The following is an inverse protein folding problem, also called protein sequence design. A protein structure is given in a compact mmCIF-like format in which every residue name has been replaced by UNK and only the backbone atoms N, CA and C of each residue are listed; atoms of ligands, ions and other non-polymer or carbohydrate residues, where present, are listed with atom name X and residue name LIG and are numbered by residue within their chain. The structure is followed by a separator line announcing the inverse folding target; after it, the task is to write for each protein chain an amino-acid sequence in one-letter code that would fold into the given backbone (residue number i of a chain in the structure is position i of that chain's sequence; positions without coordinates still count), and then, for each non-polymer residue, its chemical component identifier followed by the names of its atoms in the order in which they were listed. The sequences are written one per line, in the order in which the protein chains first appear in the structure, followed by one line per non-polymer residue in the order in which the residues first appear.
data_IF_041077198337
#
_entry.id   IF_041077198337
#
_cell.length_a   1.000
_cell.length_b   1.000
_cell.length_c   1.000
_cell.angle_alpha   90.00
_cell.angle_beta   90.00
_cell.angle_gamma   90.00
#
_symmetry.space_group_name_H-M   'P 1'
#
loop_
_entity.id
_entity.type
_entity.pdbx_description
1 polymer ?
#
# COMPACT_ATOMS: atom_id res chain seq x y z
N UNK A 1 -54.07 48.97 -49.48
CA UNK A 1 -53.36 48.09 -51.23
C UNK A 1 -52.32 48.66 -51.21
N UNK A 2 -52.17 50.17 -51.34
CA UNK A 2 -50.57 50.84 -52.05
C UNK A 2 -49.63 50.53 -51.61
N UNK A 3 -49.14 49.95 -50.04
CA UNK A 3 -47.70 49.44 -49.51
C UNK A 3 -47.10 48.79 -50.07
N UNK A 4 -47.92 47.31 -50.18
CA UNK A 4 -47.81 46.31 -50.95
C UNK A 4 -46.90 46.73 -52.46
N UNK A 5 -47.79 47.01 -53.56
CA UNK A 5 -47.28 47.47 -54.37
C UNK A 5 -45.76 47.94 -54.69
N UNK A 6 -45.53 48.82 -53.44
CA UNK A 6 -44.40 49.67 -53.32
C UNK A 6 -43.52 48.52 -52.90
N UNK A 7 -43.50 48.02 -52.01
CA UNK A 7 -42.96 47.02 -51.41
C UNK A 7 -41.96 46.18 -52.45
N UNK A 8 -43.03 45.81 -53.06
CA UNK A 8 -42.79 44.23 -53.97
C UNK A 8 -41.79 45.09 -54.95
N UNK A 9 -42.29 46.58 -55.71
CA UNK A 9 -41.35 47.26 -56.82
C UNK A 9 -40.04 47.18 -56.37
N UNK A 10 -40.08 47.49 -54.88
CA UNK A 10 -38.53 48.00 -54.02
C UNK A 10 -37.45 46.51 -54.30
N UNK A 11 -38.64 45.66 -53.87
CA UNK A 11 -37.29 44.22 -54.03
C UNK A 11 -37.15 43.74 -55.09
N UNK A 12 -38.49 43.97 -56.31
CA UNK A 12 -37.63 43.29 -57.64
C UNK A 12 -36.64 44.18 -58.12
N UNK A 13 -36.64 45.47 -57.39
CA UNK A 13 -35.23 46.27 -58.19
C UNK A 13 -34.11 45.74 -57.67
N UNK A 14 -34.25 45.52 -55.61
CA UNK A 14 -33.19 44.93 -55.36
C UNK A 14 -32.71 44.08 -55.79
N UNK A 15 -33.29 42.84 -56.05
CA UNK A 15 -32.98 41.58 -56.72
C UNK A 15 -32.41 41.37 -58.28
N UNK A 16 -33.00 42.23 -58.76
CA UNK A 16 -33.02 42.61 -60.38
C UNK A 16 -31.82 43.14 -60.25
N UNK A 17 -31.20 44.00 -59.56
CA UNK A 17 -29.64 44.89 -59.63
C UNK A 17 -28.40 43.43 -58.91
N UNK A 18 -29.26 42.72 -58.09
CA UNK A 18 -27.80 41.33 -57.63
C UNK A 18 -28.09 40.39 -59.18
N UNK A 19 -29.17 40.39 -59.70
CA UNK A 19 -29.25 39.36 -60.84
C UNK A 19 -28.79 39.45 -62.04
N UNK A 20 -27.95 41.10 -62.26
CA UNK A 20 -27.05 41.75 -62.96
C UNK A 20 -25.77 41.54 -62.88
N UNK A 21 -25.54 41.36 -61.36
CA UNK A 21 -24.25 41.04 -60.69
C UNK A 21 -23.92 39.76 -60.61
N UNK A 22 -23.96 39.06 -61.19
CA UNK A 22 -23.93 37.64 -61.45
C UNK A 22 -22.11 37.25 -60.77
N UNK A 23 -21.43 38.30 -61.25
CA UNK A 23 -20.06 37.70 -60.14
C UNK A 23 -19.84 37.77 -58.90
N UNK A 24 -20.91 38.75 -58.31
CA UNK A 24 -21.01 39.70 -57.01
C UNK A 24 -21.99 38.63 -55.94
N UNK A 25 -22.94 38.22 -56.68
CA UNK A 25 -23.78 37.58 -56.15
C UNK A 25 -23.21 35.63 -55.73
N UNK A 26 -22.56 35.47 -56.75
CA UNK A 26 -21.64 34.40 -57.04
C UNK A 26 -20.29 34.18 -55.59
N UNK A 27 -19.73 35.17 -55.53
CA UNK A 27 -19.17 35.56 -54.33
C UNK A 27 -19.45 35.48 -53.08
N UNK A 28 -20.71 36.41 -53.17
CA UNK A 28 -21.38 36.53 -51.92
C UNK A 28 -22.03 35.11 -51.15
N UNK A 29 -22.06 33.85 -52.00
CA UNK A 29 -22.75 33.34 -51.64
C UNK A 29 -21.42 31.96 -51.41
N UNK A 30 -20.41 31.89 -52.37
CA UNK A 30 -19.22 31.01 -52.34
C UNK A 30 -18.53 31.14 -50.76
N UNK A 31 -18.15 32.69 -50.51
CA UNK A 31 -17.77 33.25 -49.70
C UNK A 31 -18.05 32.53 -48.27
N UNK A 32 -18.91 32.23 -48.08
CA UNK A 32 -19.91 31.27 -46.59
C UNK A 32 -19.41 30.01 -46.64
N UNK A 33 -19.64 29.29 -47.89
CA UNK A 33 -19.75 28.05 -47.90
C UNK A 33 -17.88 27.88 -47.96
N UNK A 34 -17.47 28.48 -48.40
CA UNK A 34 -15.34 28.17 -48.75
C UNK A 34 -15.15 28.48 -46.72
N UNK A 35 -15.62 29.03 -46.27
CA UNK A 35 -15.47 29.65 -44.55
C UNK A 35 -16.04 28.23 -43.98
N UNK A 36 -17.19 27.51 -44.33
CA UNK A 36 -17.36 26.12 -43.44
C UNK A 36 -16.53 24.84 -43.75
N UNK A 37 -16.32 25.04 -45.41
CA UNK A 37 -15.47 23.95 -45.91
C UNK A 37 -14.38 24.32 -45.00
N UNK A 38 -13.43 25.03 -44.78
CA UNK A 38 -12.26 25.22 -43.47
C UNK A 38 -12.59 25.11 -42.63
N UNK A 39 -13.38 25.38 -41.79
CA UNK A 39 -14.31 24.93 -40.65
C UNK A 39 -14.23 23.44 -40.37
N UNK A 40 -14.96 22.82 -41.63
CA UNK A 40 -15.27 21.03 -41.22
C UNK A 40 -14.18 20.51 -41.42
N UNK A 41 -12.89 20.79 -42.61
CA UNK A 41 -11.97 19.90 -42.50
C UNK A 41 -11.14 20.27 -41.49
N UNK A 42 -11.08 21.12 -40.42
CA UNK A 42 -10.42 21.74 -39.23
C UNK A 42 -11.09 20.76 -38.02
N UNK A 43 -12.59 20.47 -38.49
CA UNK A 43 -13.01 19.70 -37.22
C UNK A 43 -12.60 18.15 -37.41
N UNK A 44 -12.18 17.60 -38.72
CA UNK A 44 -12.19 16.32 -38.81
C UNK A 44 -10.69 15.73 -38.45
N UNK A 45 -9.89 16.96 -38.83
CA UNK A 45 -8.33 16.91 -38.52
C UNK A 45 -8.27 16.87 -36.67
N UNK A 46 -9.58 17.43 -36.03
CA UNK A 46 -9.40 17.31 -34.51
C UNK A 46 -10.40 16.40 -34.45
N UNK A 47 -10.45 14.70 -34.29
CA UNK A 47 -11.61 14.17 -33.35
C UNK A 47 -11.67 14.59 -32.30
N UNK A 48 -13.21 14.71 -31.46
CA UNK A 48 -13.29 14.67 -30.53
C UNK A 48 -12.48 13.79 -29.31
N UNK A 49 -11.88 13.77 -28.80
CA UNK A 49 -11.21 12.72 -27.51
C UNK A 49 -11.91 12.29 -26.18
N UNK A 50 -12.37 10.76 -26.05
CA UNK A 50 -13.05 10.25 -25.88
C UNK A 50 -12.27 9.82 -24.47
N UNK A 51 -12.87 10.36 -22.92
CA UNK A 51 -12.40 10.46 -22.07
C UNK A 51 -13.53 9.31 -21.03
N UNK A 52 -12.80 8.39 -20.64
CA UNK A 52 -13.37 7.38 -19.92
C UNK A 52 -13.73 7.89 -18.10
N UNK A 53 -14.98 7.63 -17.44
CA UNK A 53 -15.06 8.03 -16.05
C UNK A 53 -13.59 7.45 -14.99
N UNK A 54 -12.55 8.69 -14.69
CA UNK A 54 -11.05 8.69 -14.13
C UNK A 54 -10.96 8.56 -12.83
N UNK A 55 -11.18 7.81 -12.18
CA UNK A 55 -10.63 7.49 -10.94
C UNK A 55 -8.86 7.77 -10.90
N UNK A 56 -8.71 8.18 -9.38
CA UNK A 56 -7.55 8.94 -9.06
C UNK A 56 -6.92 7.87 -7.67
N UNK A 57 -6.09 7.60 -7.47
CA UNK A 57 -5.76 6.97 -5.97
C UNK A 57 -5.01 8.11 -5.38
N UNK A 58 -5.55 7.79 -3.73
CA UNK A 58 -5.08 9.05 -2.99
C UNK A 58 -3.91 9.02 -2.80
N UNK A 59 -3.65 10.18 -2.48
CA UNK A 59 -2.03 10.26 -1.81
C UNK A 59 -2.18 11.11 -0.93
N UNK A 60 -1.20 10.09 -0.07
CA UNK A 60 -0.83 10.74 1.63
C UNK A 60 -0.22 11.69 1.53
N UNK A 61 -0.40 12.58 2.70
CA UNK A 61 0.80 13.84 3.13
C UNK A 61 1.27 13.02 4.03
N UNK A 62 2.68 13.68 4.37
CA UNK A 62 3.53 13.20 5.45
C UNK A 62 2.96 13.46 6.45
N UNK A 63 2.04 14.19 7.38
CA UNK A 63 0.90 14.05 8.91
C UNK A 63 0.42 12.66 8.51
N UNK A 64 0.06 11.88 7.29
CA UNK A 64 -0.37 10.28 7.71
C UNK A 64 0.26 9.64 7.57
N UNK A 65 1.86 9.84 7.63
CA UNK A 65 3.46 8.69 7.91
C UNK A 65 3.79 9.08 6.38
N UNK A 66 5.19 8.85 7.06
CA UNK A 66 6.65 8.66 5.69
C UNK A 66 6.44 7.82 5.10
N UNK A 67 6.28 6.68 4.94
CA UNK A 67 5.87 5.53 4.62
C UNK A 67 4.98 5.64 3.51
N UNK A 68 3.77 5.82 4.02
CA UNK A 68 2.92 6.15 2.68
C UNK A 68 2.63 7.34 1.72
N UNK A 69 3.44 8.06 2.28
CA UNK A 69 3.72 9.44 1.74
C UNK A 69 4.54 9.15 0.64
N UNK A 70 6.19 8.74 0.93
CA UNK A 70 7.14 7.79 -0.11
C UNK A 70 6.72 7.40 -1.09
N UNK A 71 5.43 6.16 -0.62
CA UNK A 71 4.89 5.10 -1.18
C UNK A 71 4.30 6.17 -2.34
N UNK A 72 3.68 6.95 -2.16
CA UNK A 72 2.50 7.56 -2.81
C UNK A 72 3.60 8.49 -4.43
N UNK A 73 4.53 8.98 -3.55
CA UNK A 73 5.16 9.83 -4.48
C UNK A 73 5.61 9.00 -5.62
N UNK A 74 6.37 7.72 -5.11
CA UNK A 74 7.22 6.64 -5.87
C UNK A 74 6.08 5.98 -6.89
N UNK A 75 4.79 5.19 -6.04
CA UNK A 75 3.94 4.46 -7.18
C UNK A 75 2.60 5.24 -8.03
N UNK A 76 2.60 6.27 -7.54
CA UNK A 76 1.56 7.37 -7.84
C UNK A 76 2.27 8.60 -8.77
N UNK A 77 3.33 9.05 -9.17
CA UNK A 77 3.92 9.88 -10.00
C UNK A 77 3.14 10.79 -11.17
N UNK A 78 3.11 9.41 -11.91
CA UNK A 78 2.43 9.71 -13.45
C UNK A 78 0.72 9.83 -13.51
N UNK A 79 0.28 9.63 -12.42
CA UNK A 79 -1.03 9.91 -11.94
C UNK A 79 -1.95 9.16 -12.74
N UNK A 80 -2.00 7.75 -12.86
CA UNK A 80 -3.14 7.11 -13.84
C UNK A 80 -4.02 7.17 -13.64
N UNK A 81 -5.07 6.94 -14.80
CA UNK A 81 -6.16 7.31 -14.42
C UNK A 81 -6.89 5.36 -14.61
N UNK A 82 -7.67 5.36 -13.69
CA UNK A 82 -8.83 4.17 -13.41
C UNK A 82 -9.87 4.22 -14.01
N UNK A 83 -10.38 3.18 -14.25
CA UNK A 83 -11.59 3.18 -15.12
C UNK A 83 -12.83 3.07 -14.19
N UNK A 84 -12.17 2.47 -12.51
CA UNK A 84 -13.31 1.95 -12.02
C UNK A 84 -12.92 2.65 -10.53
N UNK A 85 -13.52 2.77 -9.65
CA UNK A 85 -13.28 3.35 -8.31
C UNK A 85 -11.96 2.88 -7.45
N UNK A 86 -11.15 3.41 -7.44
CA UNK A 86 -9.85 2.88 -6.57
C UNK A 86 -10.36 2.73 -5.03
N UNK A 87 -9.62 1.63 -3.92
CA UNK A 87 -10.18 1.14 -2.69
C UNK A 87 -10.13 2.37 -1.69
N UNK A 88 -9.25 3.59 -2.38
CA UNK A 88 -9.18 4.63 -1.44
C UNK A 88 -9.97 5.83 -1.54
N UNK A 89 -11.20 5.66 -2.54
CA UNK A 89 -12.31 6.34 -2.80
C UNK A 89 -13.19 6.05 -1.82
N UNK A 90 -13.41 4.47 -1.64
CA UNK A 90 -14.43 4.23 -1.10
C UNK A 90 -14.75 4.64 0.62
N UNK A 91 -15.85 4.62 1.37
CA UNK A 91 -15.67 4.87 2.60
C UNK A 91 -15.29 4.15 3.87
N UNK A 92 -14.06 4.34 4.51
CA UNK A 92 -13.87 3.31 5.31
C UNK A 92 -12.36 3.12 5.01
N UNK A 93 -11.93 3.25 3.63
CA UNK A 93 -10.87 2.85 2.88
C UNK A 93 -9.80 3.51 3.05
N UNK A 94 -8.60 4.11 3.83
CA UNK A 94 -7.86 5.30 3.00
C UNK A 94 -6.93 4.70 3.01
N UNK A 95 -6.31 3.32 2.51
CA UNK A 95 -5.05 2.62 2.20
C UNK A 95 -5.17 1.09 1.24
N UNK A 96 -4.43 2.18 -0.17
CA UNK A 96 -4.32 1.62 -1.22
C UNK A 96 -2.83 0.56 -1.09
N UNK A 97 -2.30 0.60 -0.41
CA UNK A 97 -1.11 0.44 -0.42
C UNK A 97 -0.67 -1.23 0.06
N UNK A 98 -1.81 -1.62 0.58
CA UNK A 98 -1.76 -3.10 1.28
C UNK A 98 -1.26 -4.18 0.70
N UNK A 99 -1.16 -4.42 -0.33
CA UNK A 99 -0.67 -5.46 -1.17
C UNK A 99 0.43 -5.21 -1.38
N UNK A 100 1.55 -4.18 -1.48
CA UNK A 100 2.57 -3.70 -1.49
C UNK A 100 3.84 -4.74 -0.54
N UNK A 101 4.96 -5.08 -1.48
CA UNK A 101 5.77 -5.89 -0.82
C UNK A 101 6.78 -5.35 0.50
N UNK A 102 6.72 -3.54 0.05
CA UNK A 102 7.49 -2.90 1.29
C UNK A 102 6.55 -3.00 2.64
N UNK A 103 5.12 -2.77 2.22
CA UNK A 103 4.30 -2.81 3.47
C UNK A 103 4.15 -3.81 4.01
N UNK A 104 4.12 -4.73 3.69
CA UNK A 104 4.55 -6.35 3.97
C UNK A 104 5.57 -6.61 5.24
N UNK A 105 6.98 -6.30 4.10
CA UNK A 105 7.84 -6.54 4.83
C UNK A 105 8.35 -5.45 6.30
N UNK A 106 8.00 -4.03 6.33
CA UNK A 106 7.90 -3.23 7.34
C UNK A 106 6.82 -3.81 8.13
N UNK A 107 5.37 -4.14 7.99
CA UNK A 107 4.63 -5.35 9.23
C UNK A 107 5.86 -6.41 9.55
N UNK A 108 6.38 -7.32 9.02
CA UNK A 108 7.05 -8.15 9.56
C UNK A 108 8.20 -7.92 9.99
N UNK A 109 9.06 -6.78 10.15
CA UNK A 109 10.33 -6.49 10.27
C UNK A 109 9.48 -5.38 12.05
N UNK A 110 8.22 -5.02 12.07
CA UNK A 110 7.48 -4.59 13.20
C UNK A 110 7.37 -5.92 14.09
N UNK A 111 6.46 -6.45 13.49
CA UNK A 111 5.98 -7.98 14.49
C UNK A 111 7.57 -8.81 14.88
N UNK A 112 8.80 -8.49 14.16
CA UNK A 112 9.69 -9.15 14.74
C UNK A 112 10.17 -8.49 15.91
N UNK A 113 10.30 -7.32 15.74
CA UNK A 113 11.08 -6.03 17.01
C UNK A 113 9.92 -6.65 17.86
N UNK A 114 8.51 -7.03 17.79
CA UNK A 114 7.33 -6.70 18.83
C UNK A 114 7.83 -8.09 19.79
N UNK A 115 8.19 -8.46 18.66
CA UNK A 115 8.31 -10.43 19.30
C UNK A 115 9.80 -10.23 19.99
N UNK A 116 10.54 -9.91 19.78
CA UNK A 116 12.22 -9.76 20.14
C UNK A 116 12.81 -9.31 21.68
N UNK A 117 11.17 -7.41 21.82
CA UNK A 117 11.09 -7.23 22.53
C UNK A 117 10.47 -8.21 23.73
N UNK A 118 9.43 -8.72 23.65
CA UNK A 118 8.92 -9.77 24.54
C UNK A 118 10.08 -10.97 25.06
N UNK A 119 10.64 -11.69 24.37
CA UNK A 119 11.08 -13.18 24.05
C UNK A 119 12.50 -12.92 25.17
N UNK A 120 12.28 -13.53 25.92
CA UNK A 120 13.23 -13.96 27.14
C UNK A 120 14.13 -15.03 26.61
N UNK A 121 13.95 -15.88 25.39
CA UNK A 121 14.68 -16.64 24.68
C UNK A 121 16.13 -16.52 24.54
N UNK A 122 16.46 -15.13 24.22
CA UNK A 122 17.68 -14.93 24.36
C UNK A 122 18.30 -15.53 25.36
N UNK A 123 17.83 -15.02 26.70
CA UNK A 123 18.45 -14.98 28.15
C UNK A 123 18.49 -16.62 28.46
N UNK A 124 17.68 -17.31 27.97
CA UNK A 124 17.34 -18.56 28.40
C UNK A 124 18.73 -19.69 27.36
N UNK A 125 18.92 -19.45 26.17
CA UNK A 125 19.61 -20.11 25.44
C UNK A 125 21.27 -19.26 25.70
N UNK A 126 21.43 -17.61 26.49
CA UNK A 126 22.63 -17.54 27.13
C UNK A 126 22.99 -18.59 28.00
N UNK A 127 22.00 -18.81 29.46
CA UNK A 127 21.95 -19.68 30.41
C UNK A 127 22.18 -21.28 29.73
N UNK A 128 21.72 -21.85 29.05
CA UNK A 128 22.46 -23.14 28.30
C UNK A 128 22.97 -23.07 27.83
N UNK A 129 24.02 -22.40 27.04
CA UNK A 129 25.08 -22.08 26.39
C UNK A 129 26.53 -21.86 27.73
N UNK A 130 25.64 -21.62 28.46
CA UNK A 130 27.11 -20.92 29.42
C UNK A 130 27.77 -22.90 30.35
N UNK A 131 25.72 -23.12 30.65
CA UNK A 131 26.29 -24.37 30.80
C UNK A 131 26.77 -25.44 30.61
N UNK A 132 26.86 -25.29 29.30
CA UNK A 132 27.16 -26.35 28.05
C UNK A 132 29.00 -25.95 28.22
N UNK A 133 29.41 -24.60 28.36
CA UNK A 133 30.39 -23.99 28.29
C UNK A 133 31.05 -24.79 29.40
N UNK A 134 30.35 -24.74 30.95
CA UNK A 134 30.97 -24.83 31.85
C UNK A 134 31.68 -26.48 32.04
N UNK A 135 30.28 -27.25 31.19
CA UNK A 135 30.86 -28.88 31.24
C UNK A 135 31.86 -29.01 30.53
N UNK A 136 32.32 -28.62 29.47
CA UNK A 136 33.78 -28.50 28.45
C UNK A 136 34.31 -28.25 29.13
N UNK A 137 34.78 -27.14 30.03
CA UNK A 137 35.76 -27.39 30.80
C UNK A 137 36.23 -27.75 31.99
N UNK A 138 35.40 -28.00 32.80
CA UNK A 138 35.30 -28.77 34.44
C UNK A 138 35.46 -30.25 33.85
N UNK A 139 35.03 -31.07 32.88
CA UNK A 139 34.79 -32.47 32.86
C UNK A 139 33.93 -33.20 34.09
N UNK A 140 33.33 -32.59 34.61
CA UNK A 140 32.43 -33.45 35.57
C UNK A 140 30.90 -33.46 35.27
N UNK A 141 30.55 -34.20 35.35
CA UNK A 141 28.84 -34.17 34.92
C UNK A 141 28.17 -33.59 35.43
N UNK A 142 26.69 -33.38 34.84
CA UNK A 142 26.50 -32.49 35.27
C UNK A 142 25.37 -32.75 35.90
N UNK A 143 24.68 -31.77 36.83
CA UNK A 143 24.21 -31.85 38.70
C UNK A 143 22.69 -31.33 37.93
N UNK A 144 21.93 -32.21 38.83
CA UNK A 144 20.71 -31.63 38.61
C UNK A 144 20.13 -30.52 39.01
N UNK A 145 21.11 -30.02 39.72
CA UNK A 145 20.82 -28.60 40.55
C UNK A 145 21.19 -27.05 39.00
N UNK A 146 22.23 -27.49 38.22
CA UNK A 146 22.62 -26.84 37.47
C UNK A 146 21.62 -26.25 35.99
N UNK A 147 20.71 -27.28 35.88
CA UNK A 147 19.21 -27.46 35.39
C UNK A 147 18.23 -26.17 35.72
N UNK A 148 18.33 -26.16 37.12
CA UNK A 148 17.46 -25.49 38.09
C UNK A 148 17.75 -24.01 38.03
N UNK A 149 16.30 -23.12 37.79
CA UNK A 149 16.11 -21.34 37.68
C UNK A 149 16.83 -21.31 39.37
N UNK A 150 17.98 -20.56 39.25
CA UNK A 150 17.99 -19.81 41.23
C UNK A 150 17.05 -19.34 41.24
N UNK A 151 16.78 -19.64 42.70
CA UNK A 151 15.53 -19.11 43.66
C UNK A 151 14.50 -19.89 43.29
N UNK A 152 14.40 -21.23 42.48
CA UNK A 152 13.01 -21.80 42.23
C UNK A 152 12.55 -22.84 43.60
N UNK A 153 11.27 -23.26 43.41
CA UNK A 153 10.93 -23.62 45.11
C UNK A 153 10.87 -25.29 44.90
N UNK A 154 11.42 -25.80 43.99
CA UNK A 154 11.92 -27.22 44.05
C UNK A 154 12.49 -28.08 45.26
N UNK A 155 13.15 -27.24 45.87
CA UNK A 155 13.78 -27.57 46.94
C UNK A 155 13.37 -28.20 48.27
N UNK A 156 12.36 -26.90 48.33
CA UNK A 156 11.17 -26.70 49.10
C UNK A 156 10.35 -27.95 49.15
N UNK A 157 10.05 -27.71 48.00
CA UNK A 157 8.74 -28.77 47.24
C UNK A 157 9.00 -30.02 47.89
N UNK A 158 10.38 -30.52 47.71
CA UNK A 158 11.04 -31.50 47.82
C UNK A 158 11.01 -31.88 49.43
N UNK A 159 11.34 -30.92 50.37
CA UNK A 159 11.09 -30.65 51.75
C UNK A 159 10.04 -30.93 52.45
N UNK A 160 9.37 -30.03 52.09
CA UNK A 160 8.15 -30.00 51.93
C UNK A 160 6.76 -30.88 51.81
N UNK A 161 6.67 -30.93 51.04
CA UNK A 161 5.14 -31.71 50.06
C UNK A 161 5.52 -33.58 49.79
N UNK A 162 7.19 -33.71 49.46
CA UNK A 162 7.34 -34.99 49.69
C UNK A 162 8.18 -35.47 50.82
N UNK A 163 8.23 -34.65 51.87
CA UNK A 163 8.66 -35.11 53.72
C UNK A 163 10.03 -35.66 53.26
N UNK A 164 10.54 -35.11 52.19
CA UNK A 164 12.26 -36.01 52.52
C UNK A 164 13.44 -34.84 53.35
N UNK A 165 14.37 -35.84 53.98
CA UNK A 165 14.76 -35.20 54.86
C UNK A 165 16.04 -34.48 54.05
N UNK A 166 16.36 -32.98 54.43
CA UNK A 166 17.06 -32.51 53.89
C UNK A 166 19.00 -32.79 53.16
N UNK A 167 19.64 -33.89 53.85
CA UNK A 167 20.72 -34.75 53.09
C UNK A 167 20.52 -35.45 52.01
N UNK A 168 18.99 -35.47 51.82
CA UNK A 168 18.74 -36.49 50.84
C UNK A 168 17.95 -35.67 50.00
N UNK A 169 17.63 -34.66 49.85
CA UNK A 169 17.40 -33.29 48.95
C UNK A 169 18.38 -32.93 48.26
N UNK A 170 19.92 -32.43 49.18
CA UNK A 170 21.18 -31.78 48.82
C UNK A 170 21.70 -32.92 48.28
N UNK A 171 21.87 -34.49 48.45
CA UNK A 171 22.55 -35.37 47.38
C UNK A 171 21.52 -35.52 46.12
N UNK A 172 19.95 -35.50 45.63
CA UNK A 172 19.25 -35.42 44.97
C UNK A 172 19.60 -34.35 43.94
N UNK A 173 19.80 -33.03 44.23
CA UNK A 173 20.22 -31.99 43.79
C UNK A 173 21.76 -31.63 43.40
N UNK A 174 22.88 -32.09 43.94
CA UNK A 174 24.04 -32.91 43.14
C UNK A 174 24.33 -34.12 42.57
N UNK A 175 23.03 -34.60 42.24
CA UNK A 175 23.09 -36.12 41.71
C UNK A 175 23.72 -35.46 39.95
N UNK A 176 24.16 -36.76 39.37
CA UNK A 176 24.77 -36.53 38.08
C UNK A 176 23.67 -37.37 37.28
N UNK A 177 23.06 -36.02 35.75
CA UNK A 177 22.80 -36.39 34.72
C UNK A 177 23.32 -36.98 33.50
N UNK A 178 23.07 -38.23 33.47
CA UNK A 178 23.49 -38.57 32.05
C UNK A 178 22.35 -38.43 30.65
N UNK A 179 22.42 -36.92 30.20
CA UNK A 179 21.67 -37.06 29.11
C UNK A 179 22.39 -38.18 28.02
N UNK A 180 20.81 -38.87 27.70
CA UNK A 180 21.01 -39.97 26.46
C UNK A 180 20.96 -39.10 25.26
N UNK A 181 21.23 -39.65 24.21
CA UNK A 181 21.51 -39.16 22.86
C UNK A 181 19.97 -39.49 21.88
N UNK A 182 19.15 -38.72 22.44
CA UNK A 182 17.95 -38.83 21.94
C UNK A 182 17.89 -38.62 20.31
N UNK A 183 17.55 -39.89 19.34
CA UNK A 183 18.02 -39.61 18.00
C UNK A 183 16.61 -39.22 17.55
N UNK A 184 16.97 -37.66 16.61
CA UNK A 184 15.60 -37.33 15.93
C UNK A 184 15.96 -38.24 14.54
#
# INVERSE_FOLDING_TARGET
MAYWTQLRLLLWKNLTFRRRQTCQLLLEVAWPLFIFLILISVRLSYPPYEQHECHFPNKAMPSAGTLPWVQGIICNANNPCFRYPTPGEAPGVVGNFNKSIVSRLFSDARRLLLYSQRDTSMKDIHKVLRTLYQMERSRSGLKLRDFLADNETFSEFLHHNLSLPRPTVDKMLGADVRLHKVNC
#
